data_IF_423482405388
#
_entry.id   IF_423482405388
#
_cell.length_a   1.000
_cell.length_b   1.000
_cell.length_c   1.000
_cell.angle_alpha   90.00
_cell.angle_beta   90.00
_cell.angle_gamma   90.00
#
_symmetry.space_group_name_H-M   'P 1'
#
loop_
_entity.id
_entity.type
_entity.pdbx_description
1 polymer ?
#
# COMPACT_ATOMS: atom_id res chain seq x y z
N UNK A 1 17.32 -23.62 17.11
CA UNK A 1 17.46 -24.78 18.26
C UNK A 1 15.88 -25.44 17.96
N UNK A 2 16.24 -26.90 17.72
CA UNK A 2 15.13 -27.57 17.81
C UNK A 2 15.47 -28.43 19.03
N UNK A 3 14.84 -27.90 20.25
CA UNK A 3 14.72 -29.24 21.78
C UNK A 3 13.71 -29.67 22.29
N UNK A 4 14.12 -30.86 22.10
CA UNK A 4 12.67 -32.02 22.37
C UNK A 4 12.23 -31.41 23.84
N UNK A 5 11.26 -31.58 24.08
CA UNK A 5 10.28 -31.78 25.83
C UNK A 5 9.69 -32.38 25.30
N UNK A 6 10.11 -33.07 27.53
CA UNK A 6 8.40 -33.82 27.31
C UNK A 6 6.96 -33.43 27.29
N UNK A 7 6.29 -34.06 28.00
CA UNK A 7 4.77 -33.66 27.92
C UNK A 7 4.59 -32.45 28.95
N UNK A 8 5.67 -32.44 30.31
CA UNK A 8 5.47 -31.32 31.12
C UNK A 8 6.65 -30.53 30.72
N UNK A 9 6.94 -30.52 29.22
CA UNK A 9 7.62 -29.15 29.36
C UNK A 9 9.12 -29.18 29.88
N UNK A 10 9.44 -29.71 30.33
CA UNK A 10 11.15 -29.97 30.86
C UNK A 10 11.66 -30.97 29.80
N UNK A 11 13.43 -30.31 29.74
CA UNK A 11 14.00 -30.78 28.31
C UNK A 11 14.02 -32.57 28.34
N UNK A 12 14.21 -32.99 27.50
CA UNK A 12 14.25 -35.00 27.68
C UNK A 12 15.90 -35.32 27.99
N UNK A 13 16.31 -35.62 28.61
CA UNK A 13 17.69 -36.17 28.59
C UNK A 13 18.46 -36.87 27.84
N UNK A 14 19.17 -36.52 26.84
CA UNK A 14 19.88 -37.82 25.81
C UNK A 14 19.37 -37.32 24.96
N UNK A 15 20.58 -37.37 23.70
CA UNK A 15 21.17 -37.62 22.60
C UNK A 15 20.03 -37.31 21.21
N UNK A 16 19.18 -36.71 21.32
CA UNK A 16 18.31 -36.25 20.40
C UNK A 16 18.01 -34.35 20.33
N UNK A 17 19.14 -33.74 21.03
CA UNK A 17 19.07 -32.58 20.88
C UNK A 17 20.29 -31.71 19.84
N UNK A 18 19.82 -31.84 18.74
CA UNK A 18 20.34 -31.40 17.59
C UNK A 18 20.59 -29.41 17.73
N UNK A 19 21.62 -29.23 17.97
CA UNK A 19 21.50 -27.84 18.44
C UNK A 19 22.45 -27.18 16.77
N UNK A 20 21.80 -26.53 16.09
CA UNK A 20 21.56 -25.81 14.55
C UNK A 20 22.09 -24.37 15.28
N UNK A 21 23.10 -24.10 14.80
CA UNK A 21 23.71 -23.09 15.04
C UNK A 21 22.79 -21.57 14.46
N UNK A 22 22.96 -20.62 14.74
CA UNK A 22 21.87 -19.32 14.42
C UNK A 22 22.81 -18.98 13.17
N UNK A 23 22.48 -19.21 11.68
CA UNK A 23 23.57 -18.37 10.30
C UNK A 23 22.65 -17.35 10.43
N UNK A 24 23.83 -15.98 10.45
CA UNK A 24 23.61 -14.66 9.87
C UNK A 24 22.74 -15.06 8.94
N UNK A 25 21.48 -13.96 8.69
CA UNK A 25 21.15 -13.62 7.85
C UNK A 25 22.48 -12.41 6.33
N UNK A 26 21.94 -12.47 5.65
CA UNK A 26 22.63 -11.13 4.31
C UNK A 26 22.12 -9.89 4.71
N UNK A 27 22.21 -9.14 4.67
CA UNK A 27 22.40 -7.49 4.58
C UNK A 27 21.05 -7.40 2.79
N UNK A 28 20.61 -6.74 3.15
CA UNK A 28 19.93 -6.07 2.02
C UNK A 28 20.31 -4.32 1.70
N UNK A 29 20.73 -4.08 0.46
CA UNK A 29 20.90 -2.46 0.26
C UNK A 29 19.80 -2.23 -0.77
N UNK A 30 19.22 -1.34 -0.02
CA UNK A 30 17.67 -0.70 -0.85
C UNK A 30 18.22 0.22 -1.24
N UNK A 31 17.55 1.02 -3.00
CA UNK A 31 17.47 1.85 -3.25
C UNK A 31 17.19 3.09 -2.30
N UNK A 32 16.45 3.10 -1.76
CA UNK A 32 15.52 3.32 -0.68
C UNK A 32 16.66 4.91 -0.41
N UNK A 33 16.39 6.11 -0.39
CA UNK A 33 17.43 7.58 0.00
C UNK A 33 16.11 8.02 1.22
N UNK A 34 17.26 8.34 1.99
CA UNK A 34 16.68 8.54 3.29
C UNK A 34 15.87 9.82 3.64
N UNK A 35 16.47 10.50 2.88
CA UNK A 35 16.13 11.99 2.58
C UNK A 35 15.05 11.98 2.04
N UNK A 36 14.50 11.55 0.74
CA UNK A 36 13.80 12.05 -0.23
C UNK A 36 12.70 10.61 0.91
N UNK A 37 12.80 9.59 1.52
CA UNK A 37 11.78 8.80 1.96
C UNK A 37 11.31 10.19 3.27
N UNK A 38 12.17 10.48 4.33
CA UNK A 38 11.62 11.62 4.94
C UNK A 38 10.60 12.28 4.74
N UNK A 39 11.16 12.97 3.47
CA UNK A 39 10.11 14.04 3.16
C UNK A 39 8.66 13.89 2.53
N UNK A 40 8.59 12.41 1.57
CA UNK A 40 7.72 12.03 1.14
C UNK A 40 6.72 11.32 2.16
N UNK A 41 7.33 11.04 3.48
CA UNK A 41 6.14 10.64 4.98
C UNK A 41 5.91 11.77 5.23
N UNK A 42 6.18 13.01 5.90
CA UNK A 42 6.30 14.40 5.97
C UNK A 42 4.86 14.99 5.37
N UNK A 43 5.47 15.30 4.05
CA UNK A 43 4.23 15.47 3.27
C UNK A 43 2.92 14.76 3.06
N UNK A 44 3.19 13.28 3.00
CA UNK A 44 1.78 12.33 3.16
C UNK A 44 1.19 12.52 4.10
N UNK A 45 1.86 12.78 5.73
CA UNK A 45 1.00 12.49 6.87
C UNK A 45 0.22 14.28 7.00
N UNK A 46 1.22 15.29 6.36
CA UNK A 46 0.66 16.52 6.28
C UNK A 46 -0.78 16.57 5.66
N UNK A 47 -0.59 15.85 4.13
CA UNK A 47 -2.13 15.65 3.15
C UNK A 47 -2.86 15.05 4.03
N UNK A 48 -2.33 13.79 4.57
CA UNK A 48 -3.61 12.55 5.22
C UNK A 48 -4.43 13.50 5.77
N UNK A 49 -3.93 14.09 6.63
CA UNK A 49 -4.58 15.04 8.03
C UNK A 49 -5.18 15.77 7.44
N UNK A 50 -4.87 16.77 6.66
CA UNK A 50 -5.51 18.22 6.08
C UNK A 50 -6.69 17.69 5.22
N UNK A 51 -6.26 17.04 4.36
CA UNK A 51 -7.89 16.00 3.51
C UNK A 51 -8.40 14.72 4.49
N UNK A 52 -8.30 14.91 5.52
CA UNK A 52 -8.93 13.79 6.66
C UNK A 52 -9.30 12.13 5.76
N UNK A 53 -7.97 11.63 5.09
CA UNK A 53 -7.91 10.84 4.73
C UNK A 53 -7.21 9.42 5.55
N UNK A 54 -8.73 9.67 6.59
CA UNK A 54 -8.02 8.46 7.41
C UNK A 54 -7.77 7.44 7.95
N UNK A 55 -7.91 6.49 6.54
CA UNK A 55 -7.44 5.45 6.18
C UNK A 55 -6.38 4.85 5.25
N UNK A 56 -5.91 6.01 4.45
CA UNK A 56 -5.40 5.74 3.66
C UNK A 56 -4.65 6.36 2.60
N UNK A 57 -3.31 6.63 2.70
CA UNK A 57 -2.36 7.33 1.74
C UNK A 57 -1.11 6.43 1.86
N UNK A 58 -0.57 6.66 0.07
CA UNK A 58 0.69 6.51 -0.08
C UNK A 58 1.47 7.48 -1.12
N UNK A 59 2.85 7.32 -1.10
CA UNK A 59 3.61 7.85 -1.77
C UNK A 59 4.71 6.97 -2.29
N UNK A 60 5.19 6.76 -4.20
CA UNK A 60 6.17 6.12 -4.19
C UNK A 60 6.62 7.20 -5.05
N UNK A 61 8.13 7.36 -5.01
CA UNK A 61 8.69 8.11 -5.92
C UNK A 61 9.45 6.97 -6.19
N UNK A 62 10.27 7.27 -7.51
CA UNK A 62 10.88 6.64 -8.63
C UNK A 62 11.20 7.03 -9.82
N UNK A 63 12.46 6.16 -10.33
CA UNK A 63 13.76 6.91 -11.23
C UNK A 63 12.81 6.13 -12.21
N UNK A 64 12.27 6.97 -13.53
CA UNK A 64 11.35 6.67 -14.85
C UNK A 64 12.46 5.92 -15.47
N UNK A 65 13.36 6.21 -15.79
CA UNK A 65 14.90 5.50 -16.52
C UNK A 65 15.23 4.22 -15.79
N UNK A 66 15.24 4.01 -14.60
CA UNK A 66 15.89 2.94 -14.20
C UNK A 66 14.91 1.72 -13.32
N UNK A 67 13.99 2.51 -12.74
CA UNK A 67 12.51 1.64 -12.07
C UNK A 67 13.08 1.92 -10.29
N UNK A 68 14.57 2.22 -10.49
CA UNK A 68 14.86 2.20 -8.67
C UNK A 68 13.74 3.71 -7.88
N UNK A 69 13.12 2.47 -6.46
CA UNK A 69 12.55 3.23 -5.67
C UNK A 69 13.54 4.27 -5.16
N UNK A 70 12.51 5.27 -4.87
CA UNK A 70 14.05 6.01 -3.77
C UNK A 70 12.72 6.22 -2.44
N UNK A 71 11.73 6.48 -2.67
CA UNK A 71 10.38 6.18 -1.27
C UNK A 71 9.77 5.59 -1.64
N UNK A 72 8.98 4.90 -0.60
CA UNK A 72 7.75 4.13 -0.71
C UNK A 72 7.09 4.30 1.04
N UNK A 73 6.29 5.58 0.86
CA UNK A 73 5.47 5.74 2.05
C UNK A 73 3.71 5.67 2.12
N UNK A 74 3.91 5.27 3.89
CA UNK A 74 2.29 4.62 3.45
C UNK A 74 1.86 5.03 5.07
N UNK A 75 0.26 6.06 5.13
CA UNK A 75 0.25 6.46 6.16
C UNK A 75 -1.46 5.65 6.34
N UNK A 76 -2.00 5.48 7.48
CA UNK A 76 -1.36 5.18 9.06
C UNK A 76 -0.13 4.24 9.18
N UNK A 77 0.75 4.63 9.20
CA UNK A 77 1.86 3.93 9.29
C UNK A 77 2.30 3.02 11.19
N UNK A 78 3.42 2.33 11.10
CA UNK A 78 3.73 1.66 12.69
C UNK A 78 4.94 2.21 12.65
N UNK A 79 6.03 1.96 13.91
CA UNK A 79 7.22 2.16 14.63
C UNK A 79 7.61 0.38 14.49
N UNK A 80 8.72 -0.06 13.44
CA UNK A 80 9.08 -1.25 13.71
C UNK A 80 9.94 -1.70 14.69
N UNK A 81 10.46 -1.06 15.75
CA UNK A 81 10.70 -1.06 16.86
C UNK A 81 9.94 -1.60 18.11
N UNK A 82 8.46 -1.40 17.65
CA UNK A 82 7.30 -1.61 18.69
C UNK A 82 6.25 -2.33 17.52
N UNK A 83 6.36 -3.33 16.99
CA UNK A 83 5.76 -3.52 15.99
C UNK A 83 4.37 -4.25 16.36
N UNK A 84 3.91 -4.43 17.69
CA UNK A 84 2.99 -4.90 18.02
C UNK A 84 1.94 -4.13 19.08
N UNK A 85 2.61 -3.29 18.70
CA UNK A 85 1.71 -1.86 19.49
C UNK A 85 0.63 -1.25 18.57
N UNK A 86 -0.62 -1.15 18.39
CA UNK A 86 -1.35 -0.50 17.71
C UNK A 86 -1.46 0.92 17.94
N UNK A 87 -1.47 1.62 16.81
CA UNK A 87 -0.95 3.18 16.79
C UNK A 87 -2.06 4.11 16.69
N UNK A 88 -3.20 3.30 16.24
CA UNK A 88 -4.00 3.99 15.80
C UNK A 88 -5.46 3.65 17.29
N UNK A 89 -5.14 5.26 18.13
CA UNK A 89 -5.72 5.29 19.27
C UNK A 89 -7.31 4.22 19.43
N UNK A 90 -7.84 4.57 18.40
CA UNK A 90 -9.68 4.50 17.95
C UNK A 90 -9.50 2.60 18.61
N UNK A 91 -8.90 2.38 17.40
CA UNK A 91 -8.44 1.29 17.08
C UNK A 91 -7.93 0.43 18.27
N UNK A 92 -7.30 0.90 19.44
CA UNK A 92 -6.74 0.09 20.13
C UNK A 92 -7.87 0.00 21.56
N UNK A 93 -8.30 1.42 21.93
CA UNK A 93 -9.47 1.50 22.71
C UNK A 93 -10.65 0.35 22.45
N UNK A 94 -11.04 0.73 21.26
CA UNK A 94 -12.59 -0.10 20.78
C UNK A 94 -11.65 -2.17 21.05
N UNK A 95 -10.62 -2.57 20.92
CA UNK A 95 -10.01 -3.72 21.45
C UNK A 95 -9.83 -4.23 22.84
N UNK A 96 -9.52 -3.35 23.69
CA UNK A 96 -9.74 -2.94 25.01
C UNK A 96 -10.67 -3.36 25.17
N UNK A 97 -11.64 -2.72 25.02
CA UNK A 97 -13.22 -2.89 25.65
C UNK A 97 -13.73 -4.30 25.17
N UNK A 98 -13.29 -4.84 24.65
CA UNK A 98 -13.89 -6.56 24.32
C UNK A 98 -13.44 -7.26 25.55
N UNK A 99 -14.53 -7.21 26.42
CA UNK A 99 -14.66 -8.64 27.33
C UNK A 99 -14.02 -9.88 27.06
N UNK A 100 -14.68 -10.54 25.86
CA UNK A 100 -13.95 -11.86 25.74
C UNK A 100 -12.45 -11.97 25.30
N UNK A 101 -11.69 -12.36 26.11
CA UNK A 101 -10.19 -12.68 25.58
C UNK A 101 -10.05 -12.93 24.66
N UNK A 102 -10.59 -14.22 24.17
CA UNK A 102 -10.25 -14.98 22.63
C UNK A 102 -11.09 -14.11 21.54
N UNK A 103 -11.83 -13.00 21.83
CA UNK A 103 -12.38 -12.50 20.71
C UNK A 103 -11.57 -11.14 20.81
N UNK A 104 -11.12 -10.67 21.54
CA UNK A 104 -9.83 -9.65 21.91
C UNK A 104 -8.67 -10.31 21.20
N UNK A 105 -8.18 -11.36 21.59
CA UNK A 105 -6.71 -11.48 21.03
C UNK A 105 -6.74 -11.87 19.19
N UNK A 106 -7.96 -12.22 19.21
CA UNK A 106 -8.26 -12.21 17.37
C UNK A 106 -8.40 -10.95 16.89
N UNK A 107 -8.92 -10.17 17.55
CA UNK A 107 -9.11 -8.40 17.17
C UNK A 107 -7.72 -7.62 17.04
N UNK A 108 -6.85 -7.88 17.99
CA UNK A 108 -5.78 -7.79 17.98
C UNK A 108 -4.59 -8.27 17.09
N UNK A 109 -4.72 -9.35 16.68
CA UNK A 109 -4.08 -10.00 15.93
C UNK A 109 -4.35 -9.31 14.38
N UNK A 110 -5.79 -9.46 14.31
CA UNK A 110 -6.13 -8.94 12.93
C UNK A 110 -5.87 -6.63 12.68
N UNK A 111 -5.72 -6.26 13.76
CA UNK A 111 -5.32 -4.98 13.83
C UNK A 111 -3.67 -5.00 13.52
N UNK A 112 -2.79 -5.99 14.23
CA UNK A 112 -1.46 -6.05 14.07
C UNK A 112 -1.19 -6.07 12.29
N UNK A 113 -1.62 -7.02 12.05
CA UNK A 113 -2.11 -7.53 10.26
C UNK A 113 -2.28 -6.81 9.88
N UNK A 114 -3.42 -5.78 9.96
CA UNK A 114 -3.93 -4.63 9.11
C UNK A 114 -2.65 -3.08 9.01
N UNK A 115 -2.19 -3.32 10.23
CA UNK A 115 -0.85 -1.95 10.51
C UNK A 115 0.46 -2.43 9.58
N UNK A 116 0.61 -4.06 9.78
CA UNK A 116 1.75 -4.23 9.29
C UNK A 116 2.02 -4.61 7.37
N UNK A 117 0.74 -4.32 6.87
CA UNK A 117 0.57 -4.14 5.81
C UNK A 117 1.12 -2.81 4.83
N UNK A 118 1.78 -3.23 4.06
CA UNK A 118 2.43 -1.96 3.29
C UNK A 118 1.36 -1.64 1.88
N UNK A 119 0.74 -1.00 2.21
CA UNK A 119 -0.70 -0.25 1.60
C UNK A 119 -0.31 0.26 0.44
N UNK A 120 0.89 0.23 -0.22
CA UNK A 120 1.25 0.70 -1.63
C UNK A 120 1.64 -0.11 -2.45
N UNK A 121 1.42 -1.85 -1.93
CA UNK A 121 1.61 -2.56 -2.94
C UNK A 121 0.57 -3.80 -2.43
N UNK A 122 -0.28 -3.51 -1.57
CA UNK A 122 -1.37 -4.48 -1.34
C UNK A 122 -2.58 -4.12 -1.34
N UNK A 123 -2.91 -2.93 -1.09
CA UNK A 123 -3.86 -2.25 -1.19
C UNK A 123 -4.66 -1.88 -2.47
N UNK A 124 -6.01 -2.16 -3.54
CA UNK A 124 -6.15 -1.65 -4.57
C UNK A 124 -7.07 -0.63 -4.42
N UNK A 125 -7.57 0.24 -5.55
CA UNK A 125 -8.12 1.53 -5.48
C UNK A 125 -8.75 2.06 -6.86
N UNK A 126 -9.46 2.61 -7.14
CA UNK A 126 -10.18 3.03 -8.34
C UNK A 126 -9.70 4.35 -8.51
N UNK A 127 -8.67 3.96 -9.39
CA UNK A 127 -7.78 5.34 -9.73
C UNK A 127 -8.66 7.01 -11.01
N UNK A 128 -9.51 6.34 -11.40
CA UNK A 128 -10.33 6.72 -11.89
C UNK A 128 -9.46 8.07 -13.30
N UNK A 129 -9.29 9.06 -13.32
CA UNK A 129 -8.89 9.91 -14.16
C UNK A 129 -7.63 9.50 -14.46
N UNK A 130 -6.50 8.68 -13.22
CA UNK A 130 -5.31 8.90 -13.55
C UNK A 130 -4.61 7.18 -14.53
N UNK A 131 -6.19 6.62 -14.24
CA UNK A 131 -5.77 5.52 -15.49
C UNK A 131 -5.39 5.83 -17.34
N UNK A 132 -6.21 6.73 -17.49
CA UNK A 132 -5.66 7.50 -18.81
C UNK A 132 -4.81 7.72 -18.97
N UNK A 133 -3.41 7.93 -18.07
CA UNK A 133 -2.27 7.34 -19.00
C UNK A 133 -2.04 5.85 -19.23
N UNK A 134 -2.60 5.36 -18.87
CA UNK A 134 -1.89 4.20 -19.17
C UNK A 134 -3.41 3.61 -20.57
N UNK A 135 -4.77 4.25 -20.48
CA UNK A 135 -5.22 4.24 -21.84
C UNK A 135 -4.58 4.89 -22.93
N UNK A 136 -4.00 6.14 -22.68
CA UNK A 136 -3.35 6.71 -23.81
C UNK A 136 -1.98 5.83 -24.36
N UNK A 137 -1.75 5.43 -23.40
CA UNK A 137 0.18 5.21 -23.66
C UNK A 137 -0.46 3.97 -24.46
N UNK A 138 -1.13 2.86 -24.02
CA UNK A 138 -1.48 1.88 -24.95
C UNK A 138 -2.36 1.92 -26.24
N UNK A 139 -3.08 3.10 -26.54
CA UNK A 139 -3.73 3.67 -27.55
C UNK A 139 -2.36 4.45 -28.76
N UNK A 140 -1.60 4.64 -28.42
CA UNK A 140 -0.26 5.05 -28.91
C UNK A 140 0.23 3.76 -29.57
N UNK A 141 1.32 2.80 -28.25
CA UNK A 141 1.61 2.10 -29.16
C UNK A 141 0.98 1.09 -29.88
N UNK A 142 -0.36 0.88 -29.74
CA UNK A 142 -1.43 -0.15 -30.82
C UNK A 142 -1.09 0.69 -31.61
N UNK A 143 -0.78 1.91 -32.45
CA UNK A 143 -0.68 2.54 -33.45
C UNK A 143 -2.25 3.33 -33.63
N UNK A 144 -3.08 2.87 -32.54
CA UNK A 144 -4.75 3.51 -32.41
C UNK A 144 -4.75 5.28 -32.75
N UNK A 145 -3.94 5.59 -32.17
CA UNK A 145 -3.73 7.57 -31.84
C UNK A 145 -1.83 7.74 -32.63
N UNK A 146 -2.14 8.95 -33.10
CA UNK A 146 -0.89 9.61 -32.94
C UNK A 146 -1.03 11.15 -32.45
N UNK A 147 0.03 12.05 -32.46
CA UNK A 147 -0.22 13.19 -31.82
C UNK A 147 -0.28 14.32 -32.46
N UNK A 148 -1.21 13.61 -33.82
CA UNK A 148 -2.00 14.85 -34.65
C UNK A 148 -3.69 13.90 -34.74
N UNK A 149 -3.53 13.34 -33.48
CA UNK A 149 -5.40 12.55 -33.59
C UNK A 149 -6.19 14.01 -33.16
N UNK A 150 -7.01 13.97 -33.28
CA UNK A 150 -8.37 14.75 -33.02
C UNK A 150 -9.47 13.72 -32.54
N UNK A 151 -10.22 14.38 -31.67
CA UNK A 151 -11.07 14.17 -31.06
C UNK A 151 -12.29 15.35 -30.49
N UNK A 152 -13.84 14.84 -31.34
CA UNK A 152 -14.46 15.47 -30.61
C UNK A 152 -15.34 14.89 -29.54
N UNK A 153 -15.75 16.01 -28.44
CA UNK A 153 -16.13 15.49 -27.07
C UNK A 153 -17.77 16.40 -27.19
N UNK A 154 -18.21 15.61 -27.46
CA UNK A 154 -20.00 16.36 -27.49
C UNK A 154 -20.70 15.95 -25.47
N UNK A 155 -19.70 16.06 -25.17
CA UNK A 155 -20.43 15.73 -23.51
C UNK A 155 -20.64 14.48 -22.91
N UNK A 156 -20.92 13.82 -23.63
CA UNK A 156 -20.78 12.12 -23.35
C UNK A 156 -20.91 11.37 -24.20
N UNK A 157 -20.86 9.85 -24.17
CA UNK A 157 -20.45 9.02 -25.24
C UNK A 157 -21.49 7.68 -24.55
N UNK A 158 -21.82 6.77 -25.46
CA UNK A 158 -22.26 5.71 -24.82
C UNK A 158 -21.73 4.21 -25.44
N UNK A 159 -21.16 3.81 -24.51
CA UNK A 159 -20.51 2.44 -24.65
C UNK A 159 -21.40 0.79 -23.82
N UNK A 160 -21.36 0.53 -24.79
CA UNK A 160 -22.18 -1.07 -24.61
C UNK A 160 -23.62 -0.68 -23.86
N UNK A 161 -23.89 0.62 -24.09
CA UNK A 161 -25.89 0.72 -23.50
C UNK A 161 -26.02 1.45 -22.21
N UNK A 162 -24.34 1.71 -22.03
CA UNK A 162 -24.33 2.83 -21.04
C UNK A 162 -23.46 4.17 -21.18
N UNK A 163 -24.55 5.24 -20.52
CA UNK A 163 -23.99 6.57 -21.03
C UNK A 163 -23.17 7.02 -19.76
N UNK A 164 -22.26 7.74 -20.39
CA UNK A 164 -21.03 7.96 -19.26
C UNK A 164 -20.96 9.73 -19.89
N UNK A 165 -20.72 10.62 -19.05
CA UNK A 165 -20.95 11.82 -19.35
C UNK A 165 -19.49 11.94 -19.22
N UNK A 166 -18.68 13.47 -19.69
CA UNK A 166 -18.07 14.50 -19.36
C UNK A 166 -18.52 15.43 -18.10
N UNK A 167 -17.47 15.56 -17.42
CA UNK A 167 -17.22 16.51 -16.26
C UNK A 167 -18.06 17.82 -17.10
N UNK A 168 -17.67 18.25 -18.43
CA UNK A 168 -18.32 19.30 -18.99
C UNK A 168 -19.51 18.93 -19.57
N UNK A 169 -20.65 18.88 -19.23
CA UNK A 169 -21.88 18.21 -19.71
C UNK A 169 -21.96 18.48 -21.30
N UNK A 170 -21.63 20.37 -21.41
CA UNK A 170 -21.95 21.07 -23.09
C UNK A 170 -21.14 20.32 -23.70
N UNK A 171 -19.66 19.47 -23.49
CA UNK A 171 -18.61 19.20 -24.08
C UNK A 171 -17.50 20.11 -24.36
N UNK A 172 -16.57 19.52 -24.78
CA UNK A 172 -15.13 20.09 -25.06
C UNK A 172 -15.25 20.86 -26.99
N UNK A 173 -16.00 20.12 -27.54
CA UNK A 173 -15.49 20.13 -28.78
C UNK A 173 -14.66 19.50 -29.63
N UNK A 174 -13.89 19.63 -30.28
CA UNK A 174 -12.71 19.51 -31.22
C UNK A 174 -11.62 19.71 -30.18
N UNK A 175 -10.64 18.59 -30.09
CA UNK A 175 -9.80 18.86 -28.90
C UNK A 175 -8.46 17.77 -30.31
N UNK A 176 -7.56 18.38 -29.98
CA UNK A 176 -5.88 17.79 -30.24
C UNK A 176 -5.92 16.98 -28.97
N UNK A 177 -5.27 15.95 -29.45
CA UNK A 177 -4.15 14.97 -28.00
C UNK A 177 -3.18 15.37 -27.21
#
# INVERSE_FOLDING_TARGET
VIAAKNANGADMPFSYEKVIDAQSGSSLVLTIDSYIQYVAEKYLEEAVTQYSCNERGCVIVMDPKTGEIYAMATKPDYNPNTPFTIYDTATAEAISAIEDESKRAAALSAAQQRQWRNKAISDTYEPGSVFKIITGSAAFEEGKVNVNSTFNCGGNITIAGTKYNCHKHAGHGHQSL
#
